data_IF_111296011366
#
_entry.id   IF_111296011366
#
_cell.length_a   1.000
_cell.length_b   1.000
_cell.length_c   1.000
_cell.angle_alpha   90.00
_cell.angle_beta   90.00
_cell.angle_gamma   90.00
#
_symmetry.space_group_name_H-M   'P 1'
#
loop_
_entity.id
_entity.type
_entity.pdbx_description
1 polymer ?
#
# COMPACT_ATOMS: atom_id res chain seq x y z
N UNK A 1 0.49 42.36 3.97
CA UNK A 1 -0.53 41.67 3.11
C UNK A 1 -0.79 40.38 2.46
N UNK A 2 0.02 41.30 1.06
CA UNK A 2 0.26 40.51 0.07
C UNK A 2 1.29 38.89 0.32
N UNK A 3 2.35 39.34 1.20
CA UNK A 3 3.30 38.03 1.99
C UNK A 3 2.21 36.93 2.96
N UNK A 4 1.75 37.07 3.41
CA UNK A 4 0.19 36.68 4.31
C UNK A 4 -0.32 35.60 3.77
N UNK A 5 -1.02 35.97 2.76
CA UNK A 5 -1.66 35.74 2.26
C UNK A 5 -0.64 34.37 0.81
N UNK A 6 0.70 34.51 0.44
CA UNK A 6 1.20 33.53 0.01
C UNK A 6 1.53 32.33 0.89
N UNK A 7 1.68 33.11 2.47
CA UNK A 7 2.16 31.85 3.99
C UNK A 7 0.96 31.04 3.80
N UNK A 8 0.06 31.58 3.96
CA UNK A 8 -1.14 30.80 4.02
C UNK A 8 -2.00 29.70 2.97
N UNK A 9 -1.62 30.38 1.76
CA UNK A 9 -1.73 29.50 0.90
C UNK A 9 -0.98 27.97 0.42
N UNK A 10 0.70 28.34 1.29
CA UNK A 10 1.49 27.46 1.06
C UNK A 10 1.35 26.52 2.31
N UNK A 11 0.70 26.92 3.76
CA UNK A 11 0.34 25.93 4.49
C UNK A 11 -1.33 24.95 3.68
N UNK A 12 -2.15 25.62 3.60
CA UNK A 12 -3.05 24.70 2.82
C UNK A 12 -2.27 23.59 1.71
N UNK A 13 -2.02 23.66 1.08
CA UNK A 13 -1.25 22.83 0.25
C UNK A 13 -0.45 21.76 0.99
N UNK A 14 0.30 22.34 1.02
CA UNK A 14 0.90 21.05 2.30
C UNK A 14 0.43 20.39 3.21
N UNK A 15 -0.91 21.09 4.19
CA UNK A 15 -1.63 20.16 4.60
C UNK A 15 -2.94 19.07 3.73
N UNK A 16 -3.05 19.57 2.65
CA UNK A 16 -3.73 18.31 2.09
C UNK A 16 -2.63 17.37 1.39
N UNK A 17 -1.54 17.51 1.08
CA UNK A 17 -0.65 16.34 0.60
C UNK A 17 -0.37 15.80 1.43
N UNK A 18 -0.34 16.19 3.18
CA UNK A 18 -0.17 15.16 4.21
C UNK A 18 -1.06 14.17 4.27
N UNK A 19 -2.23 15.30 4.39
CA UNK A 19 -3.43 14.38 4.77
C UNK A 19 -3.55 13.15 4.18
N UNK A 20 -3.29 13.26 2.20
CA UNK A 20 -3.57 12.38 0.76
C UNK A 20 -2.08 11.40 1.58
N UNK A 21 -1.43 11.30 1.76
CA UNK A 21 -0.45 10.23 2.06
C UNK A 21 -0.75 9.87 3.19
N UNK A 22 -0.90 10.31 4.65
CA UNK A 22 -2.06 9.44 5.34
C UNK A 22 -2.72 8.41 4.98
N UNK A 23 -3.79 9.05 4.52
CA UNK A 23 -5.31 8.17 3.88
C UNK A 23 -4.31 7.11 2.77
N UNK A 24 -3.58 7.44 2.02
CA UNK A 24 -2.93 6.21 1.19
C UNK A 24 -2.45 4.97 2.15
N UNK A 25 -1.27 5.56 3.10
CA UNK A 25 -0.71 4.22 3.73
C UNK A 25 -1.96 3.61 4.56
N UNK A 26 -3.03 4.44 5.29
CA UNK A 26 -3.82 3.63 5.88
C UNK A 26 -4.81 2.61 5.21
N UNK A 27 -5.24 3.36 3.73
CA UNK A 27 -5.36 2.27 2.52
C UNK A 27 -5.03 1.24 2.11
N UNK A 28 -3.85 1.59 2.29
CA UNK A 28 -3.14 0.68 1.94
C UNK A 28 -2.59 -0.50 2.77
N UNK A 29 -2.20 -0.08 4.18
CA UNK A 29 -2.70 -1.05 5.66
C UNK A 29 -3.39 -1.82 5.45
N UNK A 30 -4.29 -1.55 5.56
CA UNK A 30 -6.07 -2.07 5.42
C UNK A 30 -5.83 -3.17 4.33
N UNK A 31 -5.94 -3.02 3.09
CA UNK A 31 -5.91 -4.17 2.20
C UNK A 31 -4.75 -5.03 2.26
N UNK A 32 -3.57 -4.95 2.79
CA UNK A 32 -2.61 -6.02 3.26
C UNK A 32 -3.14 -6.49 4.56
N UNK A 33 -4.01 -5.89 4.78
CA UNK A 33 -4.39 -6.80 6.35
C UNK A 33 -5.58 -7.80 6.47
N UNK A 34 -6.07 -7.27 5.22
CA UNK A 34 -7.21 -8.23 4.60
C UNK A 34 -7.45 -9.61 5.18
N UNK A 35 -8.16 -10.11 5.86
CA UNK A 35 -8.55 -11.73 6.29
C UNK A 35 -8.54 -12.47 5.76
N UNK A 36 -9.09 -12.12 4.13
CA UNK A 36 -9.32 -13.37 3.01
C UNK A 36 -7.79 -13.43 2.33
N UNK A 37 -6.69 -12.77 2.44
CA UNK A 37 -4.66 -12.88 2.17
C UNK A 37 -4.72 -13.88 3.08
N UNK A 38 -5.49 -13.77 4.47
CA UNK A 38 -4.56 -14.71 5.23
C UNK A 38 -3.82 -16.06 5.14
N UNK A 39 -5.07 -16.86 4.01
CA UNK A 39 -4.61 -18.15 3.67
C UNK A 39 -4.24 -18.37 2.66
N UNK A 40 -3.11 -16.90 1.81
CA UNK A 40 -2.36 -17.11 0.80
C UNK A 40 -0.97 -16.65 1.09
N UNK A 41 -0.60 -16.72 2.47
CA UNK A 41 1.08 -16.24 3.05
C UNK A 41 1.19 -17.67 3.53
N UNK A 42 2.30 -18.01 3.17
CA UNK A 42 3.62 -19.13 3.64
C UNK A 42 3.58 -18.97 4.97
N UNK A 43 4.48 -20.00 5.60
CA UNK A 43 5.07 -19.93 7.07
C UNK A 43 6.18 -19.00 7.18
N UNK A 44 7.06 -18.82 5.93
CA UNK A 44 8.25 -18.54 5.56
C UNK A 44 7.74 -16.86 5.67
N UNK A 45 6.69 -15.90 5.60
CA UNK A 45 6.57 -14.97 5.51
C UNK A 45 6.03 -14.40 6.18
N UNK A 46 4.94 -15.25 7.38
CA UNK A 46 4.51 -15.33 8.89
C UNK A 46 6.07 -15.19 9.26
N UNK A 47 6.58 -15.50 9.51
CA UNK A 47 7.92 -15.64 10.44
C UNK A 47 9.03 -14.78 9.81
N UNK A 48 8.96 -14.00 8.58
CA UNK A 48 9.55 -12.91 8.37
C UNK A 48 11.24 -13.58 7.37
N UNK A 49 11.20 -14.60 7.11
CA UNK A 49 12.27 -15.53 6.62
C UNK A 49 12.12 -15.44 5.11
N UNK A 50 10.89 -15.23 4.30
CA UNK A 50 10.86 -14.22 3.09
C UNK A 50 10.30 -12.93 3.31
N UNK A 51 10.67 -11.59 2.73
CA UNK A 51 10.25 -10.80 2.81
C UNK A 51 8.94 -10.47 1.68
N UNK A 52 7.98 -9.95 2.52
CA UNK A 52 6.78 -9.35 2.04
C UNK A 52 7.27 -8.18 1.34
N UNK A 53 7.05 -7.71 -0.24
CA UNK A 53 7.31 -6.46 -0.70
C UNK A 53 5.86 -6.24 -1.52
N UNK A 54 6.52 -4.55 -1.64
CA UNK A 54 5.45 -3.89 -2.33
C UNK A 54 6.27 -3.01 -2.97
N UNK A 55 5.89 -3.30 -4.18
CA UNK A 55 6.13 -2.84 -6.16
C UNK A 55 5.74 -1.25 -5.73
N UNK A 56 6.79 -0.31 -5.90
CA UNK A 56 6.68 0.88 -5.54
C UNK A 56 6.87 1.04 -7.28
N UNK A 57 5.44 1.76 -8.23
CA UNK A 57 5.45 1.88 -9.98
C UNK A 57 5.10 3.29 -9.81
N UNK A 58 4.83 4.28 -8.91
CA UNK A 58 5.06 5.45 -9.18
C UNK A 58 3.24 5.70 -8.87
N UNK A 59 2.81 4.60 -8.98
CA UNK A 59 1.45 4.80 -8.28
C UNK A 59 0.97 5.03 -6.92
N UNK A 60 2.08 4.50 -6.14
CA UNK A 60 1.88 5.14 -4.41
C UNK A 60 2.96 5.87 -4.00
N UNK A 61 3.16 6.75 -3.33
CA UNK A 61 4.29 7.46 -2.57
C UNK A 61 5.05 6.56 -1.93
N UNK A 62 6.37 7.52 -2.35
CA UNK A 62 7.51 6.53 -1.64
C UNK A 62 7.86 6.54 -0.11
N UNK A 63 6.95 7.17 0.82
CA UNK A 63 7.43 7.41 2.54
C UNK A 63 6.47 6.36 2.93
N UNK A 64 5.90 5.43 2.71
CA UNK A 64 4.71 4.57 2.89
C UNK A 64 5.91 3.88 4.02
N UNK A 65 4.67 3.55 5.06
CA UNK A 65 5.34 2.65 6.05
C UNK A 65 4.20 1.45 6.47
N UNK A 66 4.43 0.89 5.99
CA UNK A 66 3.20 -0.83 6.07
C UNK A 66 3.90 -1.86 6.78
N UNK A 67 3.45 -2.43 7.50
CA UNK A 67 3.76 -3.44 8.40
C UNK A 67 3.19 -4.99 7.95
N UNK A 68 3.02 -6.10 8.03
CA UNK A 68 2.99 -7.11 8.05
C UNK A 68 3.40 -8.48 8.94
N UNK A 69 2.65 -8.95 9.76
CA UNK A 69 3.26 -10.07 10.66
C UNK A 69 4.30 -9.39 11.67
N UNK A 70 4.37 -8.25 12.15
CA UNK A 70 4.78 -7.25 12.66
C UNK A 70 6.01 -7.07 12.12
N UNK A 71 6.61 -7.14 11.09
CA UNK A 71 7.62 -6.99 9.87
C UNK A 71 7.42 -5.92 8.97
N UNK A 72 8.19 -5.08 8.82
CA UNK A 72 8.10 -3.58 7.87
C UNK A 72 8.00 -4.41 6.19
N UNK A 73 7.16 -4.10 5.70
CA UNK A 73 6.55 -4.38 3.82
C UNK A 73 8.05 -3.91 3.43
N UNK A 74 9.02 -4.73 2.61
CA UNK A 74 9.75 -3.87 1.77
C UNK A 74 9.13 -3.05 0.26
N UNK A 75 9.50 -1.67 0.30
CA UNK A 75 9.01 -1.15 -0.55
C UNK A 75 10.11 -1.11 -1.67
N UNK A 76 10.06 -1.55 -2.94
CA UNK A 76 10.84 -1.52 -4.23
C UNK A 76 10.48 -1.55 -5.41
N UNK A 77 11.00 -0.76 -5.77
CA UNK A 77 10.50 -0.48 -7.72
C UNK A 77 11.16 -2.00 -8.36
N UNK A 78 10.65 -2.04 -9.29
CA UNK A 78 11.17 -2.77 -10.53
C UNK A 78 12.54 -3.35 -10.87
N UNK A 79 13.21 -2.34 -10.85
CA UNK A 79 14.52 -2.59 -10.83
C UNK A 79 15.26 -3.01 -9.46
N UNK A 80 15.06 -2.12 -8.05
CA UNK A 80 15.62 -3.35 -7.38
C UNK A 80 14.79 -4.73 -7.05
N UNK A 81 14.08 -4.48 -7.39
CA UNK A 81 13.37 -6.37 -7.43
C UNK A 81 14.21 -6.91 -8.02
N UNK A 82 14.25 -6.69 -9.83
CA UNK A 82 15.26 -7.43 -10.50
C UNK A 82 16.87 -7.67 -9.92
N UNK A 83 17.38 -6.53 -9.46
CA UNK A 83 18.90 -6.56 -8.33
C UNK A 83 18.54 -7.48 -7.19
N UNK A 84 17.32 -7.30 -6.26
CA UNK A 84 17.32 -8.43 -5.30
C UNK A 84 17.53 -9.62 -6.01
N UNK A 85 16.52 -10.18 -7.09
CA UNK A 85 16.26 -11.15 -7.74
C UNK A 85 17.51 -11.82 -7.90
N UNK A 86 18.62 -11.18 -8.15
CA UNK A 86 20.14 -11.94 -8.56
C UNK A 86 21.14 -12.14 -7.30
N UNK A 87 20.39 -11.52 -6.17
CA UNK A 87 21.23 -12.23 -4.92
C UNK A 87 20.85 -12.88 -4.36
N UNK A 88 19.47 -12.64 -3.89
CA UNK A 88 18.77 -13.71 -3.19
C UNK A 88 18.14 -14.78 -3.61
N UNK A 89 18.77 -15.50 -2.56
CA UNK A 89 18.59 -16.74 -2.50
C UNK A 89 17.29 -17.60 -2.19
N UNK A 90 16.81 -16.75 -1.56
CA UNK A 90 15.22 -17.81 -0.93
C UNK A 90 14.06 -17.05 -2.33
N UNK A 91 12.65 -17.74 -1.64
CA UNK A 91 11.88 -17.32 -2.68
C UNK A 91 11.36 -16.22 -2.78
N UNK A 92 11.43 -15.34 -4.05
CA UNK A 92 10.85 -13.84 -4.03
C UNK A 92 9.51 -13.92 -4.76
N UNK A 93 8.42 -14.62 -4.43
CA UNK A 93 7.21 -14.61 -5.22
C UNK A 93 6.28 -14.16 -4.15
N UNK A 94 6.41 -13.39 -3.06
CA UNK A 94 5.36 -12.65 -2.25
C UNK A 94 5.66 -10.83 -2.26
N UNK A 95 5.20 -10.92 -4.11
CA UNK A 95 4.96 -9.15 -3.77
C UNK A 95 3.28 -8.54 -3.91
N UNK A 96 3.25 -7.30 -3.45
CA UNK A 96 2.17 -6.67 -3.92
C UNK A 96 2.34 -5.99 -5.05
N UNK A 97 1.56 -5.68 -5.69
CA UNK A 97 1.34 -4.39 -6.82
C UNK A 97 0.09 -3.90 -6.80
N UNK A 98 -0.40 -2.65 -5.85
CA UNK A 98 -1.39 -2.05 -5.51
C UNK A 98 -1.05 -0.89 -6.08
N UNK A 99 -2.42 0.08 -6.48
CA UNK A 99 -2.74 0.86 -7.27
C UNK A 99 -4.21 1.32 -6.52
N UNK A 100 -3.85 2.76 -6.01
CA UNK A 100 -5.11 3.58 -5.37
C UNK A 100 -5.75 3.85 -6.79
N UNK A 101 -7.40 3.51 -7.29
CA UNK A 101 -7.71 3.50 -8.39
C UNK A 101 -8.43 4.47 -8.67
N UNK A 102 -9.59 5.33 -7.24
CA UNK A 102 -10.09 5.98 -7.07
C UNK A 102 -9.40 6.63 -5.38
N UNK A 103 -9.54 8.18 -5.15
CA UNK A 103 -9.53 8.45 -4.07
C UNK A 103 -10.05 9.55 -3.96
N UNK A 104 -11.37 10.00 -3.29
CA UNK A 104 -11.94 11.24 -2.98
C UNK A 104 -12.03 11.43 -1.58
N UNK A 105 -12.83 12.35 -1.15
CA UNK A 105 -12.60 13.23 0.95
C UNK A 105 -13.27 11.40 1.05
N UNK A 106 -14.28 10.84 0.94
CA UNK A 106 -15.56 9.84 1.59
C UNK A 106 -14.89 8.82 0.69
N UNK A 107 -14.68 8.12 -0.40
CA UNK A 107 -14.37 7.00 -0.91
C UNK A 107 -12.83 6.75 -1.64
N UNK A 108 -12.59 5.74 -1.44
CA UNK A 108 -11.62 4.79 -2.93
C UNK A 108 -11.60 3.51 -2.56
N UNK A 109 -10.81 3.27 -3.69
CA UNK A 109 -11.11 1.99 -4.34
C UNK A 109 -9.51 1.62 -4.54
N UNK A 110 -8.80 0.58 -3.97
CA UNK A 110 -7.62 0.24 -4.31
C UNK A 110 -7.94 -1.36 -4.92
N UNK A 111 -6.86 -1.28 -6.03
CA UNK A 111 -6.71 -2.56 -7.25
C UNK A 111 -5.73 -3.23 -6.77
N UNK A 112 -5.09 -4.83 -6.97
CA UNK A 112 -3.82 -5.12 -7.84
C UNK A 112 -4.32 -6.45 -7.46
N UNK A 113 -2.60 -7.08 -7.38
CA UNK A 113 -2.43 -8.01 -7.27
C UNK A 113 -1.36 -8.35 -5.81
N UNK A 114 -0.85 -9.85 -5.57
CA UNK A 114 -0.56 -10.64 -4.54
C UNK A 114 -0.03 -11.74 -5.02
N UNK A 115 1.54 -12.02 -5.18
CA UNK A 115 1.77 -13.60 -5.80
C UNK A 115 2.59 -12.63 -7.40
N UNK A 116 3.58 -13.14 -7.61
CA UNK A 116 4.41 -12.65 -8.97
C UNK A 116 3.76 -14.05 -9.54
N UNK A 117 3.71 -15.59 -9.68
CA UNK A 117 3.87 -16.66 -10.76
C UNK A 117 2.41 -16.60 -10.31
N UNK A 118 1.62 -16.70 -9.72
CA UNK A 118 -0.46 -17.03 -9.51
C UNK A 118 -0.65 -16.07 -8.75
N UNK A 119 -0.86 -14.93 -9.48
CA UNK A 119 -1.30 -13.50 -8.52
C UNK A 119 -2.70 -14.16 -8.58
N UNK A 120 -2.81 -13.57 -7.58
CA UNK A 120 -4.81 -13.31 -6.30
C UNK A 120 -4.76 -12.32 -6.69
N UNK A 121 -6.06 -11.62 -7.18
CA UNK A 121 -6.28 -9.90 -7.58
C UNK A 121 -7.12 -9.73 -6.08
N UNK A 122 -6.46 -8.36 -5.90
CA UNK A 122 -7.26 -7.64 -4.78
C UNK A 122 -7.98 -6.66 -5.39
N UNK A 123 -9.33 -6.64 -5.21
CA UNK A 123 -10.28 -5.44 -4.55
C UNK A 123 -10.58 -4.92 -3.64
N UNK A 124 -10.58 -3.48 -2.96
CA UNK A 124 -11.35 -3.08 -1.68
C UNK A 124 -12.09 -1.88 -2.02
N UNK A 125 -13.10 -1.55 -1.41
CA UNK A 125 -13.78 -0.79 -2.08
C UNK A 125 -14.03 -0.12 -0.07
N UNK A 126 -13.49 1.35 0.11
CA UNK A 126 -13.62 1.68 1.15
C UNK A 126 -14.47 3.19 1.24
N UNK A 127 -15.04 3.52 2.31
CA UNK A 127 -15.74 4.69 2.65
C UNK A 127 -14.98 4.91 4.11
N UNK A 128 -15.37 6.28 3.99
CA UNK A 128 -14.43 7.34 4.95
C UNK A 128 -16.03 7.41 5.98
N UNK A 129 -15.71 7.19 7.24
CA UNK A 129 -16.72 7.15 8.49
C UNK A 129 -16.31 7.63 9.55
N UNK A 130 -16.88 8.91 9.82
CA UNK A 130 -16.07 9.78 11.26
C UNK A 130 -14.62 9.80 11.04
N UNK A 131 -14.20 10.47 9.45
CA UNK A 131 -12.67 10.69 10.02
C UNK A 131 -11.76 8.91 9.34
N UNK A 132 -12.32 7.76 9.60
CA UNK A 132 -11.82 6.27 9.75
C UNK A 132 -12.25 5.58 8.26
N UNK A 133 -11.38 5.48 7.68
CA UNK A 133 -11.27 4.75 6.70
C UNK A 133 -11.94 3.20 7.04
N UNK A 134 -13.49 2.69 6.17
CA UNK A 134 -13.80 1.33 6.96
C UNK A 134 -13.68 0.68 5.08
N UNK A 135 -13.58 -0.65 5.12
CA UNK A 135 -13.69 -1.47 4.29
C UNK A 135 -15.16 -1.79 3.64
N UNK A 136 -16.25 -1.07 2.99
CA UNK A 136 -17.29 -1.60 2.66
C UNK A 136 -17.81 -2.67 1.69
N UNK A 137 -16.19 -3.28 0.85
CA UNK A 137 -16.44 -4.21 0.19
C UNK A 137 -14.76 -4.71 -0.24
N UNK A 138 -14.46 -6.15 -0.20
CA UNK A 138 -13.41 -6.55 -0.25
C UNK A 138 -13.38 -8.20 -1.26
N UNK A 139 -12.65 -8.46 -2.10
CA UNK A 139 -12.55 -9.08 -2.86
C UNK A 139 -10.96 -9.68 -2.81
N UNK A 140 -10.55 -10.74 -2.36
CA UNK A 140 -9.08 -11.40 -2.94
C UNK A 140 -8.99 -12.69 -3.46
N UNK A 141 -9.22 -12.76 -4.41
CA UNK A 141 -9.65 -14.62 -4.61
C UNK A 141 -9.31 -14.69 -6.56
#
# INVERSE_FOLDING_TARGET
>A
MRNILFLTLIHLVAFAYTQTAKDVNILLQKTIDLSALKAHYSEEEVSGYTPIILINDENIPDNLILFKFNKRVKLLTPEEIETLSKIYKGNLDSYFQLKIFKLDDSKAEVIGTFRKHNPINIKVVFEKDNGDWKIISSKAG
#
